data_IF_804816503602
#
_entry.id   IF_804816503602
#
_cell.length_a   1.000
_cell.length_b   1.000
_cell.length_c   1.000
_cell.angle_alpha   90.00
_cell.angle_beta   90.00
_cell.angle_gamma   90.00
#
_symmetry.space_group_name_H-M   'P 1'
#
loop_
_entity.id
_entity.type
_entity.pdbx_description
1 polymer ?
#
# COMPACT_ATOMS: atom_id res chain seq x y z
N UNK A 1 0.82 12.61 19.32
CA UNK A 1 -0.09 11.09 19.22
C UNK A 1 0.61 9.69 19.89
N UNK A 2 -0.01 9.58 20.61
CA UNK A 2 0.92 7.60 21.33
C UNK A 2 0.29 6.83 20.17
N UNK A 3 1.19 6.08 19.63
CA UNK A 3 1.18 4.95 18.88
C UNK A 3 0.47 3.77 19.44
N UNK A 4 -1.00 3.86 19.55
CA UNK A 4 -1.73 2.81 19.92
C UNK A 4 -0.70 1.43 19.23
N UNK A 5 -0.39 0.12 19.76
CA UNK A 5 0.01 -0.62 19.13
C UNK A 5 -0.75 -2.06 19.49
N UNK A 6 -0.83 -3.46 19.19
CA UNK A 6 -1.63 -4.73 19.23
C UNK A 6 -1.59 -5.29 20.68
N UNK A 7 -2.41 -5.91 21.14
CA UNK A 7 -2.32 -6.35 22.25
C UNK A 7 -0.67 -7.39 22.21
N UNK A 8 0.22 -7.53 22.98
CA UNK A 8 1.26 -8.69 22.51
C UNK A 8 2.70 -8.12 21.86
N UNK A 9 2.41 -6.73 21.14
CA UNK A 9 3.94 -6.64 19.81
C UNK A 9 4.16 -5.03 21.20
N UNK A 10 5.11 -5.16 20.90
CA UNK A 10 5.74 -3.44 21.30
C UNK A 10 6.16 -2.58 20.26
N UNK A 11 5.52 -1.05 20.03
CA UNK A 11 6.49 -0.32 19.08
C UNK A 11 8.26 -0.78 18.71
N UNK A 12 9.20 -1.60 19.34
CA UNK A 12 10.44 -1.86 19.03
C UNK A 12 10.38 -2.80 18.58
N UNK A 13 9.62 -4.32 19.11
CA UNK A 13 9.93 -5.60 18.57
C UNK A 13 9.22 -5.64 16.94
N UNK A 14 8.31 -4.69 16.78
CA UNK A 14 7.38 -4.17 15.27
C UNK A 14 8.40 -3.16 14.67
N UNK A 15 9.46 -2.60 14.76
CA UNK A 15 10.36 -1.89 14.18
C UNK A 15 11.65 -3.19 13.95
N UNK A 16 11.70 -3.88 14.90
CA UNK A 16 12.65 -4.99 14.59
C UNK A 16 12.28 -6.19 13.72
N UNK A 17 11.34 -6.25 13.56
CA UNK A 17 10.19 -6.97 12.66
C UNK A 17 10.22 -6.27 11.01
N UNK A 18 9.84 -5.28 11.06
CA UNK A 18 10.10 -4.73 9.70
C UNK A 18 11.72 -4.01 9.14
N UNK A 19 12.40 -3.89 10.20
CA UNK A 19 13.86 -4.28 9.48
C UNK A 19 14.68 -5.56 9.38
N UNK A 20 14.00 -6.52 10.08
CA UNK A 20 14.18 -7.98 9.33
C UNK A 20 13.67 -8.23 8.05
N UNK A 21 11.97 -8.22 8.06
CA UNK A 21 11.37 -8.77 6.50
C UNK A 21 11.30 -7.93 5.78
N UNK A 22 11.30 -6.53 5.75
CA UNK A 22 10.89 -5.28 5.07
C UNK A 22 12.35 -4.56 4.77
N UNK A 23 12.97 -4.32 5.30
CA UNK A 23 14.41 -3.24 5.38
C UNK A 23 14.17 -2.15 5.54
N UNK A 24 13.09 -2.31 6.47
CA UNK A 24 12.65 -0.62 7.08
C UNK A 24 12.91 -0.06 8.53
N UNK A 25 13.10 0.68 8.37
CA UNK A 25 13.51 1.55 9.56
C UNK A 25 12.60 2.44 10.97
N UNK A 26 11.12 2.38 9.97
CA UNK A 26 10.02 2.79 10.62
C UNK A 26 9.13 2.25 10.11
N UNK A 27 7.70 2.45 10.62
CA UNK A 27 6.13 2.20 10.39
C UNK A 27 5.05 3.03 10.30
N UNK A 28 4.34 2.46 9.81
CA UNK A 28 2.76 3.21 9.96
C UNK A 28 1.87 2.69 10.42
N UNK A 29 0.93 2.72 11.20
CA UNK A 29 -0.23 2.02 12.03
C UNK A 29 -0.03 1.80 13.41
N UNK A 30 -1.25 0.93 14.06
CA UNK A 30 -1.62 0.11 13.53
C UNK A 30 -2.94 0.62 12.83
N UNK A 31 -3.17 0.06 11.73
CA UNK A 31 -4.65 0.05 11.19
C UNK A 31 -5.61 -1.17 11.07
N UNK A 32 -6.58 -1.17 12.26
CA UNK A 32 -7.67 -2.36 12.13
C UNK A 32 -8.24 -2.87 10.72
N UNK A 33 -7.80 -3.90 10.23
CA UNK A 33 -8.51 -4.72 8.99
C UNK A 33 -8.44 -6.24 8.83
N UNK A 34 -9.84 -6.61 8.74
CA UNK A 34 -10.18 -8.16 8.38
C UNK A 34 -10.05 -8.71 9.71
N UNK A 35 -9.86 -8.10 10.97
CA UNK A 35 -9.60 -8.74 12.43
C UNK A 35 -8.15 -8.83 12.86
N UNK A 36 -6.98 -8.00 11.67
CA UNK A 36 -5.58 -7.95 12.05
C UNK A 36 -5.41 -6.47 12.52
N UNK A 37 -4.23 -6.01 13.42
CA UNK A 37 -3.48 -4.50 13.15
C UNK A 37 -2.46 -4.74 12.01
N UNK A 38 -2.83 -3.88 11.30
CA UNK A 38 -2.02 -3.77 10.24
C UNK A 38 -0.82 -2.96 10.13
N UNK A 39 0.43 -3.18 9.80
CA UNK A 39 1.15 -2.08 9.87
C UNK A 39 2.10 -2.02 8.25
N UNK A 40 2.24 -1.28 7.87
CA UNK A 40 3.39 -0.28 6.71
C UNK A 40 4.35 -0.04 6.89
N UNK A 41 5.61 -0.71 6.16
CA UNK A 41 7.07 -0.55 6.01
C UNK A 41 6.42 1.39 5.85
N UNK A 42 7.47 2.12 6.43
CA UNK A 42 7.56 3.77 6.21
C UNK A 42 9.00 3.62 5.30
N UNK A 43 9.10 3.41 4.07
CA UNK A 43 9.94 3.99 3.62
C UNK A 43 9.77 5.24 3.11
N UNK A 44 11.07 5.94 2.20
CA UNK A 44 11.21 7.08 1.95
C UNK A 44 10.84 7.11 0.85
N UNK A 45 9.39 7.52 0.57
CA UNK A 45 8.88 8.03 -0.48
C UNK A 45 8.90 7.51 -1.96
N UNK A 46 9.25 6.40 -2.24
CA UNK A 46 9.68 5.97 -3.77
C UNK A 46 9.07 4.57 -4.41
N UNK A 47 8.63 4.11 -3.00
CA UNK A 47 7.67 2.90 -3.40
C UNK A 47 5.95 2.68 -3.91
N UNK A 48 5.09 3.73 -3.43
CA UNK A 48 3.90 3.72 -3.74
C UNK A 48 3.33 4.29 -5.10
N UNK A 49 4.05 4.95 -6.13
CA UNK A 49 3.87 5.61 -7.02
C UNK A 49 3.86 5.10 -8.43
N UNK A 50 4.36 3.16 -8.27
CA UNK A 50 4.12 2.58 -9.20
C UNK A 50 3.87 1.09 -9.05
N UNK A 51 2.58 0.90 -8.19
CA UNK A 51 1.80 0.12 -8.44
C UNK A 51 2.46 -1.19 -7.80
N UNK A 52 3.48 -0.87 -6.91
CA UNK A 52 4.33 -1.95 -6.48
C UNK A 52 3.40 -2.47 -4.76
N UNK A 53 4.08 -3.83 -4.93
CA UNK A 53 3.57 -4.47 -3.76
C UNK A 53 3.72 -4.16 -2.55
N UNK A 54 2.91 -3.27 -1.70
CA UNK A 54 3.10 -2.77 -0.52
C UNK A 54 3.23 -4.00 0.58
N UNK A 55 4.62 -4.48 1.10
CA UNK A 55 4.43 -5.25 1.84
C UNK A 55 4.16 -5.00 3.22
N UNK A 56 3.18 -5.92 3.58
CA UNK A 56 1.92 -5.68 5.17
C UNK A 56 2.59 -6.31 6.24
N UNK A 57 3.08 -6.30 7.24
CA UNK A 57 2.75 -7.34 8.51
C UNK A 57 1.25 -7.10 9.05
N UNK A 58 0.78 -8.35 9.21
CA UNK A 58 -0.26 -8.33 9.68
C UNK A 58 -0.21 -9.27 11.18
N UNK A 59 -0.99 -8.52 12.11
CA UNK A 59 -0.79 -9.26 13.81
C UNK A 59 -2.37 -9.11 14.31
N UNK A 60 -2.23 -10.35 14.89
CA UNK A 60 -3.59 -10.67 15.67
C UNK A 60 -3.02 -11.40 16.81
N UNK A 61 -3.28 -10.41 18.30
CA UNK A 61 -2.37 -11.18 19.54
C UNK A 61 -1.10 -11.16 19.65
N UNK A 62 -0.84 -12.68 19.73
CA UNK A 62 0.74 -12.97 19.72
C UNK A 62 1.11 -12.99 18.41
N UNK A 63 0.45 -13.08 17.10
CA UNK A 63 0.65 -13.67 16.07
C UNK A 63 1.39 -12.97 15.23
N UNK A 64 2.04 -12.67 14.35
CA UNK A 64 2.88 -11.93 13.44
C UNK A 64 3.37 -12.39 12.04
N UNK A 65 2.77 -12.04 11.05
CA UNK A 65 3.38 -11.93 9.47
C UNK A 65 3.26 -11.26 8.48
N UNK A 66 3.61 -11.90 7.83
CA UNK A 66 3.83 -11.03 6.31
C UNK A 66 2.41 -11.10 4.90
N UNK A 67 2.26 -9.67 4.82
CA UNK A 67 0.99 -10.33 4.18
C UNK A 67 0.80 -10.77 2.95
N UNK A 68 0.57 -11.22 2.06
CA UNK A 68 0.43 -11.71 0.61
C UNK A 68 0.31 -10.34 -0.17
N UNK A 69 1.11 -10.28 -1.70
CA UNK A 69 0.77 -9.44 -2.59
C UNK A 69 -0.49 -8.63 -2.76
N UNK A 70 -1.72 -9.83 -2.60
CA UNK A 70 -3.58 -9.79 -2.76
C UNK A 70 -3.53 -8.94 -1.68
N UNK A 71 -3.13 -9.21 -0.17
CA UNK A 71 -3.15 -8.52 0.97
C UNK A 71 -2.79 -7.14 0.94
N UNK A 72 -1.78 -6.80 0.70
CA UNK A 72 -0.86 -5.67 0.62
C UNK A 72 -1.55 -4.51 -0.66
N UNK A 73 -2.35 -5.48 -1.61
CA UNK A 73 -2.94 -4.50 -2.63
C UNK A 73 -4.34 -3.69 -2.22
N UNK A 74 -5.02 -5.05 -1.60
CA UNK A 74 -6.30 -4.78 -1.40
C UNK A 74 -6.09 -3.46 0.17
N UNK A 75 -5.88 -3.56 0.83
CA UNK A 75 -5.26 -3.20 2.04
C UNK A 75 -5.21 -2.06 1.43
N UNK A 76 -4.24 -1.43 0.72
CA UNK A 76 -3.59 -0.22 -0.21
C UNK A 76 -4.43 0.46 -0.53
N UNK A 77 -6.28 0.16 -0.76
CA UNK A 77 -6.88 0.17 -1.33
C UNK A 77 -8.10 0.78 -0.56
N UNK A 78 -8.13 -0.08 0.94
CA UNK A 78 -8.84 0.11 2.28
C UNK A 78 -8.30 1.33 2.40
N UNK A 79 -6.97 1.35 2.82
CA UNK A 79 -6.77 2.69 3.84
C UNK A 79 -7.04 3.85 2.60
N UNK A 80 -6.50 3.95 1.33
CA UNK A 80 -6.89 5.33 0.32
C UNK A 80 -8.73 5.26 1.12
N UNK A 81 -8.98 4.52 0.24
CA UNK A 81 -10.82 4.76 1.17
C UNK A 81 -10.86 5.44 2.52
N UNK A 82 -10.48 4.86 3.39
CA UNK A 82 -10.33 5.71 4.62
C UNK A 82 -9.55 7.02 4.91
N UNK A 83 -8.47 7.78 4.21
CA UNK A 83 -7.94 8.46 3.94
C UNK A 83 -8.73 9.86 2.96
N UNK A 84 -10.07 9.22 2.40
CA UNK A 84 -11.38 9.81 1.74
C UNK A 84 -10.44 9.93 0.37
N UNK A 85 -9.18 9.30 -0.20
CA UNK A 85 -8.70 9.49 -1.48
C UNK A 85 -10.10 8.94 -2.04
N UNK A 86 -10.91 8.92 -3.07
CA UNK A 86 -12.06 8.53 -3.37
C UNK A 86 -10.88 7.41 -4.63
N UNK A 87 -11.53 6.10 -5.02
CA UNK A 87 -11.30 5.59 -6.13
C UNK A 87 -11.78 6.83 -7.18
N UNK A 88 -10.39 6.84 -8.16
CA UNK A 88 -10.85 7.89 -9.46
C UNK A 88 -11.01 5.99 -9.65
N UNK A 89 -12.08 5.55 -9.87
CA UNK A 89 -12.73 4.85 -11.12
C UNK A 89 -13.19 6.13 -11.88
N UNK A 90 -11.73 6.22 -12.43
CA UNK A 90 -12.53 6.49 -14.16
C UNK A 90 -12.69 5.69 -14.93
N UNK A 91 -14.16 4.94 -14.40
CA UNK A 91 -15.09 4.20 -15.51
C UNK A 91 -15.25 5.23 -16.92
N UNK A 92 -14.33 6.25 -16.83
CA UNK A 92 -14.37 7.66 -17.76
C UNK A 92 -13.29 7.47 -18.40
N UNK A 93 -12.29 6.37 -18.28
CA UNK A 93 -11.82 6.04 -19.20
C UNK A 93 -11.58 5.79 -20.48
N UNK A 94 -12.62 7.20 -21.63
CA UNK A 94 -12.59 7.02 -22.97
C UNK A 94 -12.59 5.96 -23.74
N UNK A 95 -12.93 5.03 -24.30
CA UNK A 95 -12.32 4.29 -25.14
C UNK A 95 -10.99 4.37 -25.76
N UNK A 96 -10.21 3.78 -26.40
CA UNK A 96 -8.90 4.05 -26.64
C UNK A 96 -9.11 5.15 -27.65
N UNK A 97 -8.74 6.61 -27.87
CA UNK A 97 -8.72 7.38 -28.54
C UNK A 97 -8.42 7.00 -30.16
N UNK A 98 -8.87 6.39 -31.22
CA UNK A 98 -8.54 6.34 -32.44
C UNK A 98 -7.21 7.26 -32.78
N UNK A 99 -5.89 6.26 -32.89
CA UNK A 99 -4.84 7.02 -33.09
C UNK A 99 -5.32 7.26 -34.56
N UNK A 100 -4.86 8.10 -35.04
CA UNK A 100 -5.46 9.10 -35.60
C UNK A 100 -3.85 9.03 -36.49
N UNK A 101 -3.82 7.92 -37.15
CA UNK A 101 -2.59 7.59 -37.95
C UNK A 101 -2.52 8.61 -39.26
N UNK A 102 -2.38 9.91 -38.96
CA UNK A 102 -2.00 11.10 -40.01
C UNK A 102 -0.32 10.82 -40.44
N UNK A 103 -0.01 9.85 -40.66
CA UNK A 103 1.35 9.93 -41.34
C UNK A 103 1.33 9.70 -42.71
N UNK A 104 2.20 11.02 -43.03
CA UNK A 104 3.11 11.45 -44.32
C UNK A 104 2.10 12.27 -44.73
N UNK A 105 2.15 13.38 -45.56
CA UNK A 105 3.87 14.12 -45.75
C UNK A 105 3.87 13.71 -47.12
N UNK A 106 3.55 14.39 -48.03
CA UNK A 106 4.32 14.24 -49.35
C UNK A 106 3.34 15.90 -49.96
N UNK A 107 3.65 17.17 -50.33
CA UNK A 107 5.59 17.33 -50.85
C UNK A 107 5.19 16.97 -52.04
N UNK A 108 4.77 17.90 -53.25
CA UNK A 108 5.16 18.63 -53.72
C UNK A 108 4.00 19.62 -54.23
#
# INVERSE_FOLDING_TARGET
MERKVSKGWTPQEIKAWMKEFFLADDFIGPVEWKGYDVYEPKYKRVSYLFGLNIPIMLVKGDEAREGTFEEGHEFAVYRNKLMGYEDNDDDNIDEPMEKDNTLSGSGE
#
